data_IF_895688196949
#
_entry.id   IF_895688196949
#
_cell.length_a   1.000
_cell.length_b   1.000
_cell.length_c   1.000
_cell.angle_alpha   90.00
_cell.angle_beta   90.00
_cell.angle_gamma   90.00
#
_symmetry.space_group_name_H-M   'P 1'
#
loop_
_entity.id
_entity.type
_entity.pdbx_description
1 polymer ?
#
# COMPACT_ATOMS: atom_id res chain seq x y z
N UNK A 1 0.77 2.03 -17.09
CA UNK A 1 2.43 2.49 -16.99
C UNK A 1 2.52 3.93 -15.79
N UNK A 2 2.12 3.11 -14.42
CA UNK A 2 2.36 3.67 -13.38
C UNK A 2 2.79 3.19 -12.47
N UNK A 3 3.75 3.72 -11.72
CA UNK A 3 4.67 3.06 -10.34
C UNK A 3 3.16 4.06 -9.26
N UNK A 4 3.76 3.60 -8.19
CA UNK A 4 3.11 4.25 -7.18
C UNK A 4 3.13 5.91 -7.49
N UNK A 5 2.23 6.79 -7.47
CA UNK A 5 1.99 8.20 -7.63
C UNK A 5 2.81 8.86 -7.14
N UNK A 6 3.19 8.68 -5.62
CA UNK A 6 3.40 9.10 -4.66
C UNK A 6 5.11 9.25 -4.41
N UNK A 7 5.44 8.18 -5.09
CA UNK A 7 7.23 7.64 -4.72
C UNK A 7 7.20 8.45 -5.92
N UNK A 8 6.63 8.39 -7.07
CA UNK A 8 7.17 9.28 -8.13
C UNK A 8 7.23 10.61 -8.13
N UNK A 9 6.40 11.13 -7.35
CA UNK A 9 6.12 12.59 -6.70
C UNK A 9 7.06 12.87 -6.27
N UNK A 10 7.35 12.39 -5.07
CA UNK A 10 8.85 12.40 -4.12
C UNK A 10 9.99 12.74 -4.76
N UNK A 11 10.35 11.14 -5.61
CA UNK A 11 11.75 10.89 -6.32
C UNK A 11 11.80 12.36 -6.83
N UNK A 12 10.96 12.41 -7.96
CA UNK A 12 11.08 13.34 -8.89
C UNK A 12 11.36 14.86 -9.00
N UNK A 13 10.52 15.29 -7.86
CA UNK A 13 10.52 16.66 -7.25
C UNK A 13 11.94 16.96 -6.28
N UNK A 14 12.63 15.84 -5.34
CA UNK A 14 13.04 16.14 -4.36
C UNK A 14 14.42 15.57 -4.75
N UNK A 15 14.64 15.05 -5.85
CA UNK A 15 16.24 13.98 -6.60
C UNK A 15 16.25 15.15 -8.15
N UNK A 16 15.19 14.70 -8.64
CA UNK A 16 15.63 15.28 -9.97
C UNK A 16 14.60 16.92 -10.69
N UNK A 17 14.08 17.44 -9.93
CA UNK A 17 13.52 18.52 -9.84
C UNK A 17 12.37 18.44 -11.15
N UNK A 18 11.28 17.47 -11.19
CA UNK A 18 10.78 17.35 -11.99
C UNK A 18 9.19 16.54 -12.20
N UNK A 19 8.31 17.47 -12.22
CA UNK A 19 8.08 18.81 -13.37
C UNK A 19 8.73 20.02 -11.99
N UNK A 20 9.21 20.64 -12.82
CA UNK A 20 9.65 21.91 -12.46
C UNK A 20 8.19 22.36 -11.79
N UNK A 21 8.21 23.91 -11.28
CA UNK A 21 6.73 24.23 -11.01
C UNK A 21 6.07 24.92 -12.02
N UNK A 22 5.33 25.44 -12.27
CA UNK A 22 4.52 25.98 -13.35
C UNK A 22 5.55 27.05 -14.12
N UNK A 23 5.68 27.97 -12.62
CA UNK A 23 7.11 30.06 -13.17
C UNK A 23 8.34 29.04 -13.79
N UNK A 24 8.80 27.70 -13.68
CA UNK A 24 10.29 27.26 -13.89
C UNK A 24 10.29 27.11 -15.10
N UNK A 25 10.98 27.24 -16.22
CA UNK A 25 11.42 26.65 -17.31
C UNK A 25 11.73 25.50 -17.35
N UNK A 26 11.48 24.46 -18.13
CA UNK A 26 12.68 23.20 -18.47
C UNK A 26 13.62 23.27 -18.54
N UNK A 27 14.33 22.99 -18.12
CA UNK A 27 16.12 23.33 -18.55
C UNK A 27 16.67 21.99 -19.54
N UNK A 28 17.02 21.73 -20.48
CA UNK A 28 17.38 21.36 -21.84
C UNK A 28 18.02 20.08 -21.04
N UNK A 29 17.35 18.87 -21.24
CA UNK A 29 17.70 17.60 -20.45
C UNK A 29 17.58 16.50 -22.09
N UNK A 30 18.68 15.46 -21.95
CA UNK A 30 18.47 14.21 -23.14
C UNK A 30 17.06 13.88 -22.87
N UNK A 31 17.20 12.59 -23.83
CA UNK A 31 15.50 11.86 -24.00
C UNK A 31 15.20 11.25 -22.23
N UNK A 32 14.19 11.76 -22.45
CA UNK A 32 13.56 10.76 -21.32
C UNK A 32 13.27 9.40 -21.16
N UNK A 33 14.18 8.46 -20.65
CA UNK A 33 14.34 7.22 -20.60
C UNK A 33 13.00 6.62 -19.61
N UNK A 34 12.24 7.34 -19.06
CA UNK A 34 11.32 6.71 -17.62
C UNK A 34 11.48 5.83 -16.79
N UNK A 35 11.26 5.07 -16.32
CA UNK A 35 11.31 4.32 -15.08
C UNK A 35 12.46 3.51 -15.78
N UNK A 36 12.90 2.99 -16.73
CA UNK A 36 14.03 1.74 -17.55
C UNK A 36 15.25 2.18 -17.04
N UNK A 37 15.55 2.92 -16.30
CA UNK A 37 17.45 3.11 -16.01
C UNK A 37 17.23 3.49 -14.20
N UNK A 38 18.38 3.01 -13.23
CA UNK A 38 18.31 3.18 -12.19
C UNK A 38 18.91 4.93 -11.85
N UNK A 39 18.25 4.76 -10.72
CA UNK A 39 17.54 3.95 -9.29
C UNK A 39 15.86 4.19 -9.92
N UNK A 40 15.49 4.92 -10.59
CA UNK A 40 13.76 4.64 -11.48
C UNK A 40 13.68 3.63 -11.30
N UNK A 41 14.40 2.59 -11.88
CA UNK A 41 13.74 0.61 -12.28
C UNK A 41 13.28 0.14 -11.03
N UNK A 42 13.51 0.82 -9.52
CA UNK A 42 13.25 0.05 -8.51
C UNK A 42 11.79 0.65 -7.88
N UNK A 43 11.12 1.68 -9.05
CA UNK A 43 10.00 2.36 -8.34
C UNK A 43 9.12 1.29 -9.31
N UNK A 44 9.73 0.99 -10.77
CA UNK A 44 9.33 -0.47 -11.67
C UNK A 44 8.88 -1.63 -10.91
N UNK A 45 9.84 -2.05 -10.20
CA UNK A 45 9.73 -3.10 -9.66
C UNK A 45 8.64 -2.72 -7.85
N UNK A 46 8.76 -2.07 -7.34
CA UNK A 46 7.43 -1.99 -6.79
C UNK A 46 6.09 -1.85 -6.90
N UNK A 47 5.43 -2.45 -8.43
CA UNK A 47 4.61 -3.11 -8.49
C UNK A 47 4.39 -4.45 -8.61
N UNK A 48 5.26 -5.19 -8.34
CA UNK A 48 5.49 -6.44 -8.28
C UNK A 48 5.41 -6.65 -6.85
N UNK A 49 5.48 -6.07 -5.84
CA UNK A 49 6.10 -6.06 -4.37
C UNK A 49 4.57 -5.87 -3.76
N UNK A 50 3.16 -5.67 -4.40
CA UNK A 50 1.69 -5.69 -3.69
C UNK A 50 1.60 -6.85 -3.91
N UNK A 51 2.41 -8.00 -5.09
CA UNK A 51 1.89 -9.28 -4.65
C UNK A 51 1.82 -10.09 -3.51
N UNK A 52 3.24 -9.59 -3.30
CA UNK A 52 4.09 -10.13 -2.31
C UNK A 52 3.45 -9.73 -0.44
N UNK A 53 3.00 -8.23 -0.31
CA UNK A 53 2.48 -7.52 0.27
C UNK A 53 1.07 -8.57 0.50
N UNK A 54 0.06 -8.58 -0.30
CA UNK A 54 -0.95 -9.25 0.13
C UNK A 54 -0.50 -10.85 0.41
N UNK A 55 0.00 -12.01 0.02
CA UNK A 55 0.34 -12.81 0.27
C UNK A 55 0.93 -12.89 2.35
N UNK A 56 1.93 -11.59 2.58
CA UNK A 56 1.67 -11.49 3.60
C UNK A 56 1.02 -11.22 4.89
N UNK A 57 -0.23 -10.41 3.83
CA UNK A 57 -1.33 -9.74 4.81
C UNK A 57 -1.87 -11.17 5.22
N UNK A 58 -2.39 -12.01 4.10
CA UNK A 58 -2.56 -13.14 4.40
C UNK A 58 -2.07 -14.10 6.24
N UNK A 59 -0.65 -14.23 5.65
CA UNK A 59 -0.16 -14.76 7.16
C UNK A 59 -0.44 -13.69 8.22
N UNK A 60 -0.54 -12.38 8.16
CA UNK A 60 -0.82 -11.39 9.45
C UNK A 60 -1.85 -11.63 9.91
N UNK A 61 -3.13 -11.92 8.93
CA UNK A 61 -4.47 -12.36 9.34
C UNK A 61 -5.00 -13.83 9.96
N UNK A 62 -4.16 -14.34 9.36
CA UNK A 62 -3.90 -15.81 10.35
C UNK A 62 -3.22 -15.80 11.36
N UNK A 63 -2.36 -15.21 11.66
CA UNK A 63 -1.60 -15.04 13.35
C UNK A 63 -2.20 -14.02 14.28
N UNK A 64 -3.46 -13.58 13.56
CA UNK A 64 -4.40 -12.39 14.33
C UNK A 64 -5.19 -14.03 14.73
N UNK A 65 -5.93 -14.44 13.84
CA UNK A 65 -6.92 -15.75 13.96
C UNK A 65 -6.57 -16.68 14.93
N UNK A 66 -5.05 -17.31 15.24
CA UNK A 66 -4.84 -18.05 15.98
C UNK A 66 -4.32 -17.14 17.10
N UNK A 67 -4.18 -16.08 17.45
CA UNK A 67 -4.03 -15.22 18.79
C UNK A 67 -5.62 -14.81 19.27
N UNK A 68 -6.49 -14.97 18.44
CA UNK A 68 -7.93 -15.30 19.05
C UNK A 68 -8.16 -16.01 19.55
N UNK A 69 -7.40 -17.56 19.27
CA UNK A 69 -7.81 -19.04 19.89
C UNK A 69 -6.51 -19.91 20.63
N UNK A 70 -6.22 -19.23 21.90
CA UNK A 70 -5.13 -19.05 22.59
C UNK A 70 -5.40 -20.74 23.25
N UNK A 71 -5.00 -21.87 23.01
CA UNK A 71 -5.21 -22.94 23.46
C UNK A 71 -6.65 -23.74 23.04
N UNK A 72 -6.64 -23.41 21.74
CA UNK A 72 -7.92 -23.51 21.19
C UNK A 72 -9.36 -22.98 22.23
N UNK A 73 -9.51 -22.25 22.79
CA UNK A 73 -10.97 -21.29 23.54
C UNK A 73 -10.58 -19.78 22.89
N UNK A 74 -11.79 -19.22 22.78
CA UNK A 74 -12.18 -17.95 22.60
C UNK A 74 -11.29 -17.09 23.60
N UNK A 75 -10.11 -16.24 23.27
CA UNK A 75 -9.47 -15.34 24.18
C UNK A 75 -9.06 -14.34 23.79
N UNK A 76 -9.35 -12.66 24.19
CA UNK A 76 -8.71 -11.60 23.61
C UNK A 76 -7.85 -11.26 24.70
N UNK A 77 -6.79 -11.00 24.26
CA UNK A 77 -5.38 -10.34 25.18
C UNK A 77 -5.41 -9.71 24.44
N UNK A 78 -4.34 -8.24 25.06
CA UNK A 78 -3.81 -7.21 24.62
C UNK A 78 -2.93 -7.35 23.25
N UNK A 79 -2.29 -8.94 23.17
CA UNK A 79 -1.09 -9.19 22.43
C UNK A 79 -2.21 -9.37 21.06
N UNK A 80 -3.56 -10.39 21.18
CA UNK A 80 -4.62 -10.18 20.22
C UNK A 80 -4.98 -8.69 19.71
N UNK A 81 -5.13 -8.12 20.30
CA UNK A 81 -5.48 -6.35 20.01
C UNK A 81 -3.99 -5.58 19.26
N UNK A 82 -3.57 -6.03 19.82
CA UNK A 82 -1.83 -5.13 18.94
C UNK A 82 -1.78 -5.81 17.79
N UNK A 83 -1.59 -7.15 17.19
CA UNK A 83 -1.76 -7.97 16.56
C UNK A 83 -2.81 -7.58 15.51
N UNK A 84 -4.38 -7.18 15.90
CA UNK A 84 -4.63 -7.01 14.85
C UNK A 84 -5.50 -5.69 14.43
N UNK A 85 -4.53 -4.31 15.35
CA UNK A 85 -4.14 -3.25 15.05
C UNK A 85 -3.27 -2.75 13.96
N UNK A 86 -2.08 -3.58 14.38
CA UNK A 86 -1.02 -3.91 12.97
C UNK A 86 -1.56 -4.29 11.56
N UNK A 87 -1.98 -5.96 11.94
CA UNK A 87 -2.80 -6.32 10.17
C UNK A 87 -3.74 -5.56 9.83
N UNK A 88 -4.29 -4.81 10.92
CA UNK A 88 -5.88 -3.69 9.81
C UNK A 88 -5.02 -2.44 9.47
N UNK A 89 -3.99 -1.57 9.89
CA UNK A 89 -3.24 -0.45 9.18
C UNK A 89 -2.64 -1.09 8.06
N UNK A 90 -1.77 -2.32 8.07
CA UNK A 90 -1.15 -2.42 6.73
C UNK A 90 -2.24 -3.23 5.64
N UNK A 91 -2.95 -3.40 6.25
CA UNK A 91 -4.41 -3.69 5.23
C UNK A 91 -4.90 -2.41 4.69
N UNK A 92 -5.02 -1.71 5.23
CA UNK A 92 -5.47 0.06 4.70
C UNK A 92 -4.63 0.25 4.09
N UNK A 93 -3.18 0.66 4.28
CA UNK A 93 -1.95 0.75 3.60
C UNK A 93 -2.07 -0.03 2.20
N UNK A 94 -2.26 -1.36 2.49
CA UNK A 94 -2.09 -2.12 1.27
C UNK A 94 -3.25 -1.88 -0.14
N UNK A 95 -4.73 -1.78 0.86
CA UNK A 95 -5.79 -1.61 -0.02
C UNK A 95 -5.78 -0.09 -0.48
N UNK A 96 -5.11 0.91 -0.01
CA UNK A 96 -5.28 2.23 -0.55
C UNK A 96 -4.01 2.35 -1.66
N UNK A 97 -2.91 1.17 -2.03
CA UNK A 97 -2.35 1.28 -2.98
C UNK A 97 -3.08 1.42 -4.46
N UNK A 98 -1.64 2.52 -5.25
CA UNK A 98 -2.55 2.64 -6.81
C UNK A 98 -2.75 1.21 -7.47
N UNK A 99 -1.17 0.56 -7.08
CA UNK A 99 -1.25 -0.40 -8.23
C UNK A 99 -2.34 -1.50 -7.81
N UNK A 100 -3.30 -1.35 -6.62
CA UNK A 100 -4.61 -2.47 -6.24
C UNK A 100 -5.36 -1.66 -6.85
N UNK A 101 -5.90 -0.57 -6.88
CA UNK A 101 -7.01 0.16 -7.67
C UNK A 101 -6.63 0.04 -8.88
N UNK A 102 -5.43 -0.15 -9.38
CA UNK A 102 -5.35 -0.09 -10.63
C UNK A 102 -5.92 -1.87 -11.62
N UNK A 103 -5.50 -2.71 -10.59
CA UNK A 103 -5.72 -3.92 -10.54
C UNK A 103 -7.40 -4.42 -11.00
N UNK A 104 -8.01 -3.48 -10.03
CA UNK A 104 -9.70 -3.72 -9.81
C UNK A 104 -10.25 -2.90 -10.73
N UNK A 105 -9.84 -1.81 -11.07
CA UNK A 105 -10.73 -1.07 -12.08
C UNK A 105 -9.93 -0.96 -13.68
N UNK A 106 -9.00 -1.04 -13.76
CA UNK A 106 -8.21 -1.23 -15.04
C UNK A 106 -9.02 -2.14 -16.24
N UNK A 107 -8.67 -1.76 -17.46
CA UNK A 107 -9.17 -2.27 -18.42
C UNK A 107 -10.58 -2.42 -18.74
N UNK A 108 -11.65 -1.68 -18.09
CA UNK A 108 -13.04 -1.87 -18.22
C UNK A 108 -13.35 -0.09 -18.61
N UNK A 109 -13.99 -0.57 -19.78
CA UNK A 109 -14.42 0.52 -20.87
C UNK A 109 -15.82 0.92 -20.82
N UNK A 110 -16.58 0.01 -19.77
CA UNK A 110 -18.07 0.21 -19.70
C UNK A 110 -18.43 -1.09 -18.20
N UNK A 111 -18.68 0.57 -17.26
CA UNK A 111 -18.67 0.66 -15.82
C UNK A 111 -20.36 0.14 -15.81
N UNK A 112 -21.56 0.60 -16.31
CA UNK A 112 -22.92 -0.51 -16.44
C UNK A 112 -22.90 -1.99 -17.34
N UNK A 113 -22.21 -2.28 -17.72
CA UNK A 113 -22.29 -3.02 -18.84
C UNK A 113 -23.10 -4.51 -18.32
N UNK A 114 -22.67 -5.37 -17.33
CA UNK A 114 -22.97 -6.01 -16.39
C UNK A 114 -23.04 -5.58 -15.12
N UNK A 115 -23.46 -6.97 -13.92
CA UNK A 115 -23.51 -6.85 -12.87
C UNK A 115 -21.55 -6.61 -11.81
N UNK A 116 -20.97 -7.55 -12.99
CA UNK A 116 -19.51 -8.03 -12.59
C UNK A 116 -18.47 -6.59 -13.09
N UNK A 117 -19.24 -5.80 -13.76
CA UNK A 117 -18.28 -4.34 -14.37
C UNK A 117 -18.70 -3.45 -12.94
N UNK A 118 -20.60 -3.38 -12.58
CA UNK A 118 -20.70 -2.49 -11.59
C UNK A 118 -20.01 -3.17 -10.41
N UNK A 119 -19.79 -4.25 -10.07
CA UNK A 119 -18.79 -4.42 -8.53
C UNK A 119 -17.46 -3.87 -8.58
N UNK A 120 -17.23 -4.35 -9.49
CA UNK A 120 -15.88 -3.76 -9.91
C UNK A 120 -15.30 -2.37 -10.06
N UNK A 121 -16.76 -1.23 -10.22
CA UNK A 121 -16.39 0.16 -10.68
C UNK A 121 -16.93 0.59 -9.09
N UNK A 122 -17.92 -0.29 -8.23
CA UNK A 122 -18.26 0.10 -6.76
C UNK A 122 -16.91 -0.45 -5.82
N UNK A 123 -16.36 -1.41 -6.22
CA UNK A 123 -14.47 -1.60 -5.68
C UNK A 123 -13.35 -0.19 -6.14
N UNK A 124 -13.61 -0.07 -6.70
CA UNK A 124 -12.62 1.01 -7.66
C UNK A 124 -13.12 2.36 -6.52
N UNK A 125 -13.63 2.42 -6.60
CA UNK A 125 -14.73 3.82 -6.17
C UNK A 125 -13.97 3.69 -4.78
N UNK A 126 -14.49 2.68 -3.91
CA UNK A 126 -13.83 2.48 -2.40
C UNK A 126 -12.04 2.57 -2.08
N UNK A 127 -11.87 1.85 -3.06
CA UNK A 127 -10.48 1.88 -3.10
C UNK A 127 -9.64 3.06 -3.81
N UNK A 128 -10.48 4.06 -4.55
CA UNK A 128 -10.05 5.53 -5.12
C UNK A 128 -10.27 6.19 -3.74
N UNK A 129 -11.02 6.02 -3.02
CA UNK A 129 -11.22 6.87 -1.76
C UNK A 129 -10.54 6.52 -0.65
N UNK A 130 -9.74 5.58 -0.55
CA UNK A 130 -9.12 4.93 0.98
C UNK A 130 -7.25 5.44 -0.24
N UNK A 131 -7.20 5.32 -1.42
CA UNK A 131 -5.91 6.15 -2.20
C UNK A 131 -5.70 7.63 -1.85
N UNK A 132 -6.78 8.64 -1.48
CA UNK A 132 -6.53 9.75 -1.47
C UNK A 132 -5.82 10.20 -0.07
N UNK A 133 -5.92 9.02 0.78
CA UNK A 133 -5.21 8.91 2.03
C UNK A 133 -3.66 7.98 2.15
N UNK A 134 -3.51 8.32 0.93
CA UNK A 134 -2.69 6.56 0.67
C UNK A 134 -1.39 7.04 2.06
N UNK A 135 -0.52 8.43 1.87
CA UNK A 135 0.38 8.97 2.64
C UNK A 135 0.01 8.44 3.98
N UNK A 136 -0.81 8.77 4.86
CA UNK A 136 -1.47 8.55 6.14
C UNK A 136 -1.53 7.49 6.63
N UNK A 137 -2.00 6.51 5.62
CA UNK A 137 -2.15 5.10 5.92
C UNK A 137 -0.90 4.58 5.95
N UNK A 138 0.72 4.97 5.10
CA UNK A 138 1.41 4.20 5.37
C UNK A 138 2.05 4.24 6.30
N UNK A 139 2.05 6.38 6.88
CA UNK A 139 2.62 6.51 8.11
C UNK A 139 2.26 5.96 9.03
N UNK A 140 0.84 6.07 9.39
CA UNK A 140 0.11 5.29 10.42
C UNK A 140 0.81 3.43 10.75
N UNK A 141 0.52 3.22 9.76
CA UNK A 141 1.16 1.53 9.72
C UNK A 141 2.69 1.35 9.85
N UNK A 142 3.51 2.25 9.69
CA UNK A 142 4.92 2.17 9.78
C UNK A 142 5.37 2.54 11.21
N UNK A 143 4.18 3.56 11.99
CA UNK A 143 4.66 3.49 13.40
C UNK A 143 3.78 2.26 14.10
N UNK A 144 2.24 1.91 13.27
CA UNK A 144 2.07 0.62 14.28
C UNK A 144 2.57 -0.71 13.91
N UNK A 145 3.57 -0.89 13.07
CA UNK A 145 4.41 -1.99 12.96
C UNK A 145 5.36 -2.09 13.28
N UNK A 146 5.86 -0.96 13.75
CA UNK A 146 7.44 -0.64 14.53
C UNK A 146 6.60 -0.83 16.26
N UNK A 147 5.60 -0.20 16.62
CA UNK A 147 5.20 -0.64 17.83
C UNK A 147 4.38 -1.92 18.07
N UNK A 148 4.22 -3.21 17.08
CA UNK A 148 3.40 -4.02 17.65
C UNK A 148 5.09 -5.18 17.75
N UNK A 149 5.83 -4.62 17.21
CA UNK A 149 7.62 -5.41 17.25
C UNK A 149 8.09 -5.34 18.10
N UNK A 150 7.98 -3.49 18.60
CA UNK A 150 8.53 -3.42 20.19
C UNK A 150 7.95 -4.37 21.34
N UNK A 151 6.49 -4.19 21.07
CA UNK A 151 5.30 -4.74 22.23
C UNK A 151 5.72 -6.43 22.16
N UNK A 152 6.11 -6.94 21.10
CA UNK A 152 6.16 -8.36 20.33
C UNK A 152 7.68 -9.06 21.39
N UNK A 153 8.46 -7.78 21.33
CA UNK A 153 9.95 -8.13 22.03
C UNK A 153 10.17 -7.70 23.25
N UNK A 154 8.96 -7.25 23.89
CA UNK A 154 9.25 -6.72 24.64
C UNK A 154 8.52 -7.98 25.87
N UNK A 155 7.59 -8.60 25.42
CA UNK A 155 7.24 -9.49 25.29
C UNK A 155 7.97 -11.02 25.74
N UNK A 156 8.19 -11.02 24.52
CA UNK A 156 9.30 -11.84 24.46
C UNK A 156 10.44 -12.18 25.27
N UNK A 157 11.08 -10.70 25.85
CA UNK A 157 12.13 -10.74 26.81
C UNK A 157 11.63 -11.13 28.18
N UNK A 158 10.59 -10.88 28.91
CA UNK A 158 10.28 -11.42 30.38
C UNK A 158 10.17 -9.98 30.77
#
# INVERSE_FOLDING_TARGET
RLTCYYYRKAYYRSFTLHPPGCAVAEGSRGEYRGETAFPLILQNLHRYLLYFALLILLFLWYDVWRAFWPGGEFGLSVGTLVLAANATLLSLYTFSCHSLRHLVGGQVDCFSANAVCRARHRAWGRLSSLNENHMIWAWTSLFGVMAADFYVYMVASG
#
